data_IF_042754019604
#
_entry.id   IF_042754019604
#
_cell.length_a   1.000
_cell.length_b   1.000
_cell.length_c   1.000
_cell.angle_alpha   90.00
_cell.angle_beta   90.00
_cell.angle_gamma   90.00
#
_symmetry.space_group_name_H-M   'P 1'
#
loop_
_entity.id
_entity.type
_entity.pdbx_description
1 polymer ?
#
# COMPACT_ATOMS: atom_id res chain seq x y z
N UNK A 1 -59.58 48.48 17.64
CA UNK A 1 -59.70 47.74 18.57
C UNK A 1 -58.14 46.83 18.12
N UNK A 2 -57.75 47.27 19.02
CA UNK A 2 -56.57 47.48 20.34
C UNK A 2 -55.29 46.61 19.79
N UNK A 3 -54.08 47.59 20.21
CA UNK A 3 -52.95 46.98 20.32
C UNK A 3 -53.19 46.13 21.73
N UNK A 4 -51.99 45.12 21.74
CA UNK A 4 -51.30 44.98 22.72
C UNK A 4 -50.55 43.77 22.39
N UNK A 5 -48.71 43.97 22.29
CA UNK A 5 -47.95 43.42 22.86
C UNK A 5 -46.57 43.86 22.57
N UNK A 6 -46.24 44.49 23.23
CA UNK A 6 -44.82 44.75 23.02
C UNK A 6 -43.88 44.22 24.16
N UNK A 7 -44.62 43.72 25.14
CA UNK A 7 -44.06 43.08 26.05
C UNK A 7 -42.99 41.92 25.92
N UNK A 8 -43.36 41.24 24.86
CA UNK A 8 -42.72 39.81 24.90
C UNK A 8 -41.28 39.76 24.51
N UNK A 9 -40.88 40.74 23.70
CA UNK A 9 -39.72 40.94 23.43
C UNK A 9 -38.63 41.12 24.14
N UNK A 10 -38.86 41.96 25.37
CA UNK A 10 -37.59 41.62 26.06
C UNK A 10 -37.57 40.59 27.07
N UNK A 11 -38.48 39.66 27.16
CA UNK A 11 -38.07 38.31 27.76
C UNK A 11 -37.43 37.54 27.04
N UNK A 12 -37.20 37.41 25.93
CA UNK A 12 -36.87 36.78 25.30
C UNK A 12 -35.49 36.93 25.04
N UNK A 13 -35.08 37.86 24.71
CA UNK A 13 -33.85 38.68 24.96
C UNK A 13 -32.92 38.65 26.30
N UNK A 14 -34.10 38.61 26.95
CA UNK A 14 -33.01 38.09 28.85
C UNK A 14 -32.66 36.55 28.92
N UNK A 15 -33.16 35.81 27.77
CA UNK A 15 -33.22 34.48 28.30
C UNK A 15 -32.18 34.06 27.62
N UNK A 16 -31.68 34.50 25.96
CA UNK A 16 -30.33 34.15 25.23
C UNK A 16 -29.31 34.84 25.88
N UNK A 17 -29.14 35.41 27.10
CA UNK A 17 -28.16 35.86 27.18
C UNK A 17 -27.28 35.35 28.84
N UNK A 18 -28.34 34.34 29.05
CA UNK A 18 -27.44 33.71 30.39
C UNK A 18 -27.43 32.24 29.67
N UNK A 19 -26.45 31.60 29.62
CA UNK A 19 -26.15 30.58 29.22
C UNK A 19 -25.29 30.09 28.43
N UNK A 20 -24.89 30.91 27.70
CA UNK A 20 -22.98 30.27 26.96
C UNK A 20 -22.01 30.05 28.21
N UNK A 21 -21.93 29.10 28.59
CA UNK A 21 -20.69 28.56 29.53
C UNK A 21 -19.78 28.36 28.74
N UNK A 22 -18.91 29.27 28.35
CA UNK A 22 -17.68 28.67 27.44
C UNK A 22 -16.90 27.13 27.22
N UNK A 23 -17.06 26.50 26.50
CA UNK A 23 -16.88 25.06 26.61
C UNK A 23 -15.64 25.31 27.30
N UNK A 24 -15.25 24.02 28.32
CA UNK A 24 -13.95 23.81 29.05
C UNK A 24 -13.18 23.66 28.18
N UNK A 25 -12.10 24.49 28.22
CA UNK A 25 -10.45 24.49 27.58
C UNK A 25 -10.40 23.06 27.86
N UNK A 26 -10.08 22.76 27.03
CA UNK A 26 -9.27 21.55 26.70
C UNK A 26 -8.05 21.39 27.97
N UNK A 27 -8.13 20.83 28.86
CA UNK A 27 -7.19 21.07 29.89
C UNK A 27 -5.88 20.30 29.01
N UNK A 28 -4.79 20.85 28.89
CA UNK A 28 -3.10 20.20 28.81
C UNK A 28 -3.02 19.29 29.15
N UNK A 29 -3.58 17.91 28.30
CA UNK A 29 -3.13 16.78 28.79
C UNK A 29 -1.72 16.73 28.98
N UNK A 30 -0.99 16.47 30.62
CA UNK A 30 -0.03 16.19 30.89
C UNK A 30 0.96 15.33 29.82
N UNK A 31 1.88 15.99 29.05
CA UNK A 31 2.77 15.68 28.31
C UNK A 31 3.54 14.40 29.28
N UNK A 32 2.38 13.16 28.80
CA UNK A 32 3.56 11.46 28.97
C UNK A 32 4.31 11.50 28.20
N UNK A 33 5.65 11.74 28.91
CA UNK A 33 7.02 11.39 28.34
C UNK A 33 6.76 10.24 27.21
N UNK A 34 5.93 10.20 26.21
CA UNK A 34 5.81 8.86 25.48
C UNK A 34 7.13 8.47 24.88
N UNK A 35 7.46 7.06 25.32
CA UNK A 35 8.46 6.45 25.29
C UNK A 35 9.16 6.19 23.43
N UNK A 36 9.97 6.87 23.24
CA UNK A 36 10.87 6.92 21.78
C UNK A 36 9.72 5.65 20.78
N UNK A 37 9.19 6.40 19.81
CA UNK A 37 8.35 5.38 19.00
C UNK A 37 8.97 4.18 18.33
N UNK A 38 10.09 3.98 18.36
CA UNK A 38 11.51 3.08 18.05
C UNK A 38 11.10 2.10 19.33
N UNK A 39 10.95 2.31 20.15
CA UNK A 39 11.14 1.24 21.88
C UNK A 39 9.79 0.54 21.57
N UNK A 40 8.75 1.60 21.26
CA UNK A 40 7.67 0.45 21.29
C UNK A 40 7.69 -0.34 20.48
N UNK A 41 8.57 -0.06 19.36
CA UNK A 41 8.31 -1.31 18.03
C UNK A 41 9.55 -2.38 18.25
N UNK A 42 10.36 -1.98 19.34
CA UNK A 42 11.05 -2.73 19.75
C UNK A 42 10.51 -3.90 20.62
N UNK A 43 10.06 -3.44 21.52
CA UNK A 43 9.13 -3.75 22.25
C UNK A 43 8.35 -4.96 21.94
N UNK A 44 7.28 -4.39 21.01
CA UNK A 44 6.54 -5.07 20.42
C UNK A 44 6.89 -6.27 19.17
N UNK A 45 7.96 -5.92 18.42
CA UNK A 45 8.93 -7.54 17.73
C UNK A 45 9.28 -8.46 18.78
N UNK A 46 9.39 -7.87 20.00
CA UNK A 46 10.57 -9.48 21.13
C UNK A 46 9.05 -9.64 21.72
N UNK A 47 8.14 -9.06 21.72
CA UNK A 47 6.94 -9.71 22.49
C UNK A 47 6.52 -10.80 21.38
N UNK A 48 6.47 -10.09 19.89
CA UNK A 48 5.84 -11.27 18.81
C UNK A 48 7.25 -12.74 19.07
N UNK A 49 8.15 -12.16 19.16
CA UNK A 49 9.37 -13.43 18.41
C UNK A 49 9.56 -14.35 20.05
N UNK A 50 8.89 -13.67 21.11
CA UNK A 50 8.38 -14.75 22.29
C UNK A 50 6.93 -15.27 22.46
N UNK A 51 6.59 -14.96 21.63
CA UNK A 51 5.33 -15.52 21.42
C UNK A 51 5.15 -16.80 20.38
N UNK A 52 5.78 -16.29 19.43
CA UNK A 52 6.49 -17.22 18.35
C UNK A 52 7.18 -18.51 18.96
N UNK A 53 8.07 -17.52 19.51
CA UNK A 53 9.08 -19.12 20.80
C UNK A 53 8.01 -19.93 21.75
N UNK A 54 7.04 -19.58 22.40
CA UNK A 54 6.37 -20.24 23.44
C UNK A 54 5.52 -20.97 22.74
N UNK A 55 4.86 -20.87 21.10
CA UNK A 55 3.97 -21.49 20.94
C UNK A 55 4.84 -22.52 20.19
N UNK A 56 5.65 -22.30 19.81
CA UNK A 56 6.67 -23.23 19.16
C UNK A 56 7.36 -24.77 19.96
N UNK A 57 7.69 -24.62 21.40
CA UNK A 57 7.84 -25.53 22.17
C UNK A 57 6.71 -25.92 23.15
N UNK A 58 6.01 -24.84 23.08
CA UNK A 58 4.96 -25.58 24.00
C UNK A 58 3.91 -26.30 23.10
N UNK A 59 3.22 -25.86 21.86
CA UNK A 59 1.89 -26.27 21.60
C UNK A 59 2.24 -26.96 20.39
N UNK A 60 3.23 -26.38 19.43
CA UNK A 60 3.08 -27.08 18.38
C UNK A 60 4.41 -28.39 18.48
N UNK A 61 5.46 -28.36 19.10
CA UNK A 61 6.40 -29.28 19.36
C UNK A 61 5.37 -30.50 19.41
N UNK A 62 4.50 -31.18 20.33
CA UNK A 62 3.74 -31.67 20.54
C UNK A 62 2.86 -32.20 19.55
N UNK A 63 2.62 -31.73 18.54
CA UNK A 63 1.32 -31.46 17.77
C UNK A 63 2.05 -32.05 16.01
N UNK A 64 3.22 -32.38 15.96
CA UNK A 64 4.25 -32.81 15.04
C UNK A 64 4.18 -31.51 13.73
N UNK A 65 4.29 -30.39 14.28
CA UNK A 65 3.42 -29.24 13.46
C UNK A 65 4.58 -28.51 12.14
N UNK A 66 3.82 -27.67 11.52
CA UNK A 66 4.40 -26.70 10.80
C UNK A 66 5.21 -25.40 11.01
N UNK A 67 4.95 -25.70 12.65
CA UNK A 67 6.05 -24.21 12.82
C UNK A 67 7.26 -24.82 14.17
N UNK A 68 7.89 -24.32 13.39
CA UNK A 68 9.52 -24.35 13.73
C UNK A 68 10.49 -23.63 14.40
N UNK A 69 11.03 -24.06 15.42
CA UNK A 69 11.69 -22.97 16.11
C UNK A 69 12.50 -21.61 15.38
N UNK A 70 12.24 -20.63 15.85
CA UNK A 70 13.29 -19.20 15.62
C UNK A 70 14.90 -19.86 15.52
N UNK A 71 15.05 -19.88 16.16
CA UNK A 71 16.67 -20.33 16.06
C UNK A 71 17.11 -21.67 14.79
N UNK A 72 16.24 -22.47 14.87
CA UNK A 72 16.06 -23.62 13.70
C UNK A 72 16.19 -22.53 12.09
N UNK A 73 15.26 -21.77 12.41
CA UNK A 73 14.97 -21.00 11.20
C UNK A 73 16.14 -19.83 10.82
N UNK A 74 16.52 -19.42 12.28
CA UNK A 74 17.58 -18.73 11.61
C UNK A 74 18.72 -19.15 11.06
N UNK A 75 19.14 -20.11 12.14
CA UNK A 75 20.49 -21.19 11.23
C UNK A 75 20.45 -21.73 10.08
N UNK A 76 19.32 -21.90 9.72
CA UNK A 76 19.11 -22.19 8.09
C UNK A 76 18.96 -21.51 7.36
N UNK A 77 18.06 -20.26 7.60
CA UNK A 77 18.31 -19.14 6.92
C UNK A 77 20.31 -18.26 6.46
N UNK A 78 20.76 -18.48 7.49
CA UNK A 78 21.79 -17.93 7.69
C UNK A 78 23.03 -19.15 6.67
N UNK A 79 22.74 -20.24 6.80
CA UNK A 79 23.62 -21.44 6.08
C UNK A 79 23.13 -20.84 4.66
N UNK A 80 22.08 -20.68 4.38
CA UNK A 80 21.40 -20.98 3.37
C UNK A 80 21.99 -19.30 2.37
N UNK A 81 21.84 -18.87 2.97
CA UNK A 81 21.86 -16.71 2.25
C UNK A 81 23.81 -17.24 2.25
N UNK A 82 24.47 -17.97 2.98
CA UNK A 82 25.98 -18.38 2.80
C UNK A 82 26.39 -18.80 1.58
N UNK A 83 25.76 -19.89 1.75
CA UNK A 83 25.55 -20.99 0.84
C UNK A 83 25.37 -20.30 -1.24
N UNK A 84 24.68 -19.20 -1.16
CA UNK A 84 24.52 -18.19 -2.20
C UNK A 84 23.00 -18.74 -2.82
N UNK A 85 22.39 -20.01 -2.34
CA UNK A 85 20.85 -20.45 -2.93
C UNK A 85 19.92 -19.51 -3.07
N UNK A 86 19.96 -18.48 -2.04
CA UNK A 86 18.82 -17.29 -2.06
C UNK A 86 18.88 -17.03 -3.47
N UNK A 87 19.88 -15.72 -3.59
CA UNK A 87 20.47 -15.19 -4.64
C UNK A 87 19.43 -15.57 -6.33
N UNK A 88 19.72 -16.28 -6.73
CA UNK A 88 19.19 -16.81 -8.07
C UNK A 88 17.68 -16.46 -8.13
N UNK A 89 17.13 -17.00 -7.04
CA UNK A 89 15.41 -17.07 -6.38
C UNK A 89 15.32 -15.89 -6.23
N UNK A 90 15.89 -14.76 -5.33
CA UNK A 90 15.43 -13.19 -4.99
C UNK A 90 15.78 -12.41 -6.74
N UNK A 91 16.79 -12.21 -7.81
CA UNK A 91 16.84 -11.84 -8.82
C UNK A 91 15.59 -12.26 -9.29
N UNK A 92 15.92 -13.50 -9.57
CA UNK A 92 14.33 -13.62 -10.60
C UNK A 92 12.64 -12.90 -10.21
N UNK A 93 12.85 -13.08 -8.75
CA UNK A 93 11.38 -12.69 -7.99
C UNK A 93 11.26 -11.55 -8.25
N UNK A 94 12.02 -10.59 -8.04
CA UNK A 94 12.26 -9.09 -8.21
C UNK A 94 12.51 -8.55 -9.40
N UNK A 95 12.96 -9.53 -10.48
CA UNK A 95 12.79 -8.89 -12.29
C UNK A 95 11.38 -8.96 -12.21
N UNK A 96 10.79 -10.43 -12.45
CA UNK A 96 9.25 -10.52 -12.39
C UNK A 96 8.29 -9.44 -11.31
N UNK A 97 8.90 -9.05 -10.35
CA UNK A 97 8.01 -7.96 -9.57
C UNK A 97 8.28 -6.68 -10.37
N UNK A 98 9.20 -6.19 -10.83
CA UNK A 98 9.95 -4.80 -11.35
C UNK A 98 9.28 -4.61 -12.30
N UNK A 99 9.19 -5.77 -13.28
CA UNK A 99 8.73 -6.01 -15.19
C UNK A 99 7.33 -5.36 -14.83
N UNK A 100 6.30 -6.48 -13.58
CA UNK A 100 4.95 -6.22 -13.14
C UNK A 100 4.93 -4.68 -13.03
N UNK A 101 5.54 -4.23 -11.59
CA UNK A 101 5.21 -3.06 -10.88
C UNK A 101 5.49 -1.61 -12.06
N UNK A 102 6.78 -1.45 -12.75
CA UNK A 102 6.79 -0.58 -14.03
C UNK A 102 5.80 -0.83 -15.39
N UNK A 103 5.05 -2.16 -15.80
CA UNK A 103 4.47 -1.89 -16.53
C UNK A 103 3.03 -1.79 -16.01
N UNK A 104 2.49 -1.82 -14.88
CA UNK A 104 1.03 -1.43 -14.36
C UNK A 104 1.36 0.16 -13.88
N UNK A 105 2.32 0.36 -13.52
CA UNK A 105 2.34 1.90 -12.71
C UNK A 105 2.09 2.49 -14.39
N UNK A 106 3.14 2.22 -15.35
CA UNK A 106 2.54 3.36 -16.67
C UNK A 106 0.99 3.31 -17.38
N UNK A 107 0.61 1.64 -17.13
CA UNK A 107 -0.68 1.86 -17.80
C UNK A 107 -1.89 2.84 -16.77
N UNK A 108 -1.40 2.26 -15.70
CA UNK A 108 -2.37 3.31 -14.71
C UNK A 108 -2.22 4.85 -14.76
N UNK A 109 -0.87 5.32 -15.09
CA UNK A 109 -1.03 6.55 -15.43
C UNK A 109 -1.78 7.24 -16.39
N UNK A 110 -1.44 6.52 -18.02
CA UNK A 110 -2.03 6.77 -18.93
C UNK A 110 -3.61 6.81 -18.89
N UNK A 111 -3.98 5.65 -18.23
CA UNK A 111 -5.37 5.49 -17.99
C UNK A 111 -6.40 6.46 -16.79
N UNK A 112 -5.42 6.97 -15.74
CA UNK A 112 -5.35 7.88 -15.01
C UNK A 112 -5.53 9.64 -15.62
N UNK A 113 -4.86 9.35 -16.74
CA UNK A 113 -4.60 11.55 -17.38
C UNK A 113 -5.82 10.88 -18.21
N UNK A 114 -6.04 10.15 -18.73
CA UNK A 114 -7.36 9.47 -19.83
C UNK A 114 -8.69 9.66 -18.89
N UNK A 115 -9.44 9.48 -17.93
CA UNK A 115 -10.07 9.53 -16.85
C UNK A 115 -10.58 11.17 -16.89
N UNK A 116 -9.71 11.93 -16.78
CA UNK A 116 -9.24 12.86 -16.01
C UNK A 116 -9.78 13.93 -17.34
N UNK A 117 -9.05 13.94 -17.97
CA UNK A 117 -9.65 14.45 -19.46
C UNK A 117 -10.58 14.22 -20.03
N UNK A 118 -11.42 12.81 -20.18
CA UNK A 118 -12.22 12.55 -20.86
C UNK A 118 -13.27 11.76 -19.66
N UNK A 119 -14.01 12.23 -19.28
CA UNK A 119 -14.89 11.99 -18.41
C UNK A 119 -16.12 10.79 -18.83
N UNK A 120 -16.44 10.33 -19.97
CA UNK A 120 -17.07 9.26 -20.34
C UNK A 120 -15.93 7.92 -20.40
N UNK A 121 -15.15 7.99 -20.68
CA UNK A 121 -14.45 6.65 -20.39
C UNK A 121 -13.76 6.40 -19.09
N UNK A 122 -13.79 7.75 -17.97
CA UNK A 122 -14.14 7.34 -16.76
C UNK A 122 -15.19 6.23 -16.21
N UNK A 123 -16.25 6.66 -16.68
CA UNK A 123 -17.63 6.23 -16.69
C UNK A 123 -17.54 4.80 -16.74
N UNK A 124 -17.06 4.50 -17.68
CA UNK A 124 -17.24 3.00 -18.31
C UNK A 124 -15.83 2.11 -17.66
N UNK A 125 -14.65 2.83 -17.88
CA UNK A 125 -13.17 1.66 -17.48
C UNK A 125 -13.15 1.68 -16.40
N UNK A 126 -13.58 3.14 -15.45
CA UNK A 126 -13.51 2.59 -13.56
C UNK A 126 -14.22 1.52 -12.94
N UNK A 127 -15.48 1.12 -14.07
CA UNK A 127 -16.42 0.14 -13.76
C UNK A 127 -15.41 -1.21 -14.07
N UNK A 128 -15.13 -1.30 -14.90
CA UNK A 128 -14.14 -2.60 -15.72
C UNK A 128 -12.83 -2.60 -14.77
N UNK A 129 -12.16 -1.43 -14.46
CA UNK A 129 -10.77 -1.95 -13.48
C UNK A 129 -11.79 -1.99 -11.69
N UNK A 130 -12.07 -1.57 -11.48
CA UNK A 130 -13.31 -2.35 -10.43
C UNK A 130 -13.93 -4.02 -10.48
N UNK A 131 -14.61 -3.57 -11.43
CA UNK A 131 -14.66 -5.35 -11.51
C UNK A 131 -13.18 -6.62 -11.80
N UNK A 132 -12.69 -5.98 -12.70
CA UNK A 132 -11.16 -6.93 -12.52
C UNK A 132 -10.25 -6.60 -11.26
N UNK A 133 -10.92 -6.03 -10.89
CA UNK A 133 -9.99 -6.48 -9.15
C UNK A 133 -10.92 -7.42 -8.01
N UNK A 134 -11.84 -7.78 -8.17
CA UNK A 134 -13.42 -8.25 -7.64
C UNK A 134 -12.65 -10.03 -7.75
N UNK A 135 -11.93 -9.86 -9.39
CA UNK A 135 -11.68 -11.54 -9.67
C UNK A 135 -10.56 -11.81 -9.11
N UNK A 136 -10.52 -13.19 -8.17
CA UNK A 136 -9.57 -13.86 -7.70
C UNK A 136 -8.56 -13.98 -8.72
N UNK A 137 -7.49 -13.60 -7.81
CA UNK A 137 -6.58 -13.90 -8.47
C UNK A 137 -5.34 -15.06 -8.99
N UNK A 138 -6.11 -15.92 -7.76
CA UNK A 138 -5.56 -16.95 -8.07
C UNK A 138 -6.07 -18.10 -8.98
N UNK A 139 -7.34 -17.39 -9.24
CA UNK A 139 -8.27 -17.97 -10.38
C UNK A 139 -7.63 -17.57 -11.93
N UNK A 140 -7.57 -16.43 -12.11
CA UNK A 140 -5.98 -15.87 -13.23
C UNK A 140 -5.28 -16.60 -13.44
N UNK A 141 -4.20 -17.12 -12.26
CA UNK A 141 -2.99 -17.66 -12.78
C UNK A 141 -3.08 -18.80 -13.93
N UNK A 142 -3.53 -19.56 -13.61
CA UNK A 142 -3.51 -21.07 -14.05
C UNK A 142 -3.77 -20.49 -15.86
N UNK A 143 -4.96 -19.72 -15.81
CA UNK A 143 -5.21 -19.31 -17.29
C UNK A 143 -3.91 -18.25 -18.11
N UNK A 144 -3.43 -17.53 -17.50
CA UNK A 144 -2.12 -16.77 -17.78
C UNK A 144 -1.34 -17.76 -18.20
N UNK A 145 -0.94 -18.60 -17.15
CA UNK A 145 0.21 -19.81 -17.54
C UNK A 145 0.11 -20.54 -19.04
N UNK A 146 -1.25 -21.06 -19.02
CA UNK A 146 -1.30 -21.57 -20.50
C UNK A 146 -1.39 -20.49 -21.70
N UNK A 147 -1.42 -18.75 -21.07
CA UNK A 147 -1.82 -18.19 -22.40
C UNK A 147 -0.66 -17.61 -22.68
N UNK A 148 0.43 -17.40 -21.39
CA UNK A 148 1.62 -16.19 -22.03
C UNK A 148 2.44 -17.75 -21.44
N UNK A 149 3.82 -17.43 -22.39
CA UNK A 149 4.80 -18.09 -22.58
C UNK A 149 6.01 -17.52 -21.26
N UNK A 150 7.26 -18.79 -21.14
CA UNK A 150 7.70 -18.14 -20.05
C UNK A 150 7.58 -17.47 -18.78
N UNK A 151 8.61 -16.48 -18.03
CA UNK A 151 7.94 -15.75 -16.92
C UNK A 151 6.86 -14.69 -16.89
N UNK A 152 6.11 -14.48 -18.19
CA UNK A 152 5.77 -13.12 -18.56
C UNK A 152 4.07 -13.58 -17.71
N UNK A 153 3.94 -14.32 -16.98
CA UNK A 153 2.36 -14.43 -16.11
C UNK A 153 3.31 -14.17 -15.10
N UNK A 154 4.14 -14.27 -14.78
CA UNK A 154 4.47 -14.03 -12.99
C UNK A 154 4.51 -12.57 -13.19
N UNK A 155 4.76 -11.98 -13.98
CA UNK A 155 5.08 -10.58 -14.19
C UNK A 155 3.68 -9.90 -14.27
N UNK A 156 3.00 -10.25 -14.66
CA UNK A 156 1.36 -10.07 -14.98
C UNK A 156 0.38 -10.14 -14.29
N UNK A 157 0.75 -11.01 -13.43
CA UNK A 157 0.35 -10.93 -12.30
C UNK A 157 0.69 -10.16 -10.76
N UNK A 158 1.87 -9.50 -11.11
CA UNK A 158 2.68 -8.71 -10.18
C UNK A 158 1.85 -6.99 -10.14
N UNK A 159 1.68 -7.05 -11.86
CA UNK A 159 1.21 -6.09 -12.25
C UNK A 159 -0.36 -5.80 -12.04
N UNK A 160 -1.47 -6.84 -12.14
CA UNK A 160 -2.61 -6.55 -11.62
C UNK A 160 -2.87 -6.81 -10.19
N UNK A 161 -1.99 -6.81 -9.30
CA UNK A 161 -2.04 -6.14 -7.59
C UNK A 161 -1.83 -4.69 -7.36
N UNK A 162 -0.75 -4.26 -8.36
CA UNK A 162 -0.16 -2.97 -8.63
C UNK A 162 -1.39 -2.16 -9.31
N UNK A 163 -2.18 -2.63 -10.30
CA UNK A 163 -2.68 -1.75 -11.27
C UNK A 163 -3.40 -0.99 -10.93
N UNK A 164 -4.71 -1.73 -9.73
CA UNK A 164 -5.90 -0.96 -9.31
C UNK A 164 -5.63 0.28 -8.30
N UNK A 165 -4.64 -0.16 -6.95
CA UNK A 165 -4.14 0.49 -6.02
C UNK A 165 -3.35 1.95 -7.03
N UNK A 166 -2.77 1.65 -7.54
CA UNK A 166 -2.17 3.02 -8.15
C UNK A 166 -3.33 3.72 -8.93
N UNK A 167 -3.42 2.90 -10.07
CA UNK A 167 -4.75 3.89 -10.84
C UNK A 167 -5.84 4.61 -9.93
N UNK A 168 -6.42 4.16 -9.10
CA UNK A 168 -7.36 5.01 -7.79
C UNK A 168 -6.49 5.80 -7.11
N UNK A 169 -5.14 6.08 -6.60
CA UNK A 169 -4.35 7.06 -6.00
C UNK A 169 -3.74 8.31 -7.25
N UNK A 170 -3.59 7.35 -8.59
CA UNK A 170 -3.30 8.62 -9.01
C UNK A 170 -4.33 9.38 -9.60
N UNK A 171 -5.74 8.75 -9.93
CA UNK A 171 -7.14 9.70 -10.34
C UNK A 171 -7.02 10.36 -8.92
N UNK A 172 -7.30 9.97 -7.65
CA UNK A 172 -7.55 10.69 -7.13
C UNK A 172 -6.81 12.27 -6.70
N UNK A 173 -5.21 11.88 -6.66
CA UNK A 173 -4.48 12.72 -7.08
C UNK A 173 -4.77 14.04 -8.00
N UNK A 174 -4.76 13.80 -8.92
CA UNK A 174 -5.15 14.29 -10.15
C UNK A 174 -6.47 15.33 -10.38
N UNK A 175 -7.68 15.06 -8.87
CA UNK A 175 -8.36 15.41 -8.92
C UNK A 175 -8.91 16.23 -7.42
N UNK A 176 -7.78 15.90 -6.52
CA UNK A 176 -7.22 16.71 -5.16
C UNK A 176 -6.48 18.68 -5.97
N UNK A 177 -6.02 18.37 -7.37
CA UNK A 177 -6.08 20.15 -7.33
C UNK A 177 -7.17 20.94 -7.31
N UNK A 178 -6.70 21.87 -6.38
CA UNK A 178 -7.82 23.12 -6.25
C UNK A 178 -8.16 23.97 -7.14
N UNK A 179 -9.69 23.92 -7.02
CA UNK A 179 -10.44 24.20 -7.76
C UNK A 179 -10.23 26.20 -8.20
N UNK A 180 -9.52 27.16 -7.09
CA UNK A 180 -9.15 28.62 -8.08
C UNK A 180 -7.82 28.27 -8.59
N UNK A 181 -6.87 27.68 -8.24
CA UNK A 181 -5.98 27.35 -9.01
C UNK A 181 -5.96 26.74 -10.16
N UNK A 182 -7.11 26.06 -10.66
CA UNK A 182 -7.68 25.56 -12.07
C UNK A 182 -8.22 27.04 -12.81
N UNK A 183 -9.10 27.71 -12.58
CA UNK A 183 -9.75 28.69 -12.51
C UNK A 183 -8.85 29.77 -13.13
N UNK A 184 -7.32 30.06 -11.90
CA UNK A 184 -6.63 30.91 -12.96
C UNK A 184 -6.37 30.45 -13.76
N UNK A 185 -5.78 29.38 -14.59
CA UNK A 185 -5.31 28.94 -15.65
C UNK A 185 -6.22 29.26 -16.91
N UNK A 186 -7.40 28.55 -16.13
CA UNK A 186 -8.87 28.95 -17.28
C UNK A 186 -8.87 30.23 -18.07
N UNK A 187 -8.67 31.16 -16.87
CA UNK A 187 -8.59 32.65 -16.64
C UNK A 187 -7.64 33.56 -17.83
N UNK A 188 -6.72 32.75 -17.54
CA UNK A 188 -5.28 32.79 -18.61
C UNK A 188 -5.03 31.99 -19.90
N UNK A 189 -6.65 31.88 -20.52
CA UNK A 189 -7.11 31.26 -21.60
C UNK A 189 -6.29 29.46 -21.97
N UNK A 190 -6.00 29.11 -20.51
CA UNK A 190 -5.18 27.76 -20.32
C UNK A 190 -6.18 26.49 -20.90
N UNK A 191 -6.10 25.41 -21.65
CA UNK A 191 -6.85 24.53 -21.77
C UNK A 191 -6.94 23.61 -20.65
N UNK A 192 -7.72 22.15 -20.80
CA UNK A 192 -7.47 21.10 -20.34
C UNK A 192 -5.97 20.86 -20.03
N UNK A 193 -5.28 20.69 -20.95
CA UNK A 193 -3.79 20.12 -20.96
C UNK A 193 -2.69 21.11 -20.00
N UNK A 194 -3.44 22.41 -20.04
CA UNK A 194 -2.61 23.11 -19.21
C UNK A 194 -2.59 23.53 -17.73
N UNK A 195 -3.86 22.43 -17.16
CA UNK A 195 -4.39 22.16 -16.27
C UNK A 195 -3.91 21.32 -15.88
N UNK A 196 -3.31 20.13 -16.61
CA UNK A 196 -3.17 18.91 -16.01
C UNK A 196 -1.57 18.96 -15.57
N UNK A 197 -0.79 19.53 -16.56
CA UNK A 197 0.50 20.13 -16.81
C UNK A 197 1.16 20.89 -15.18
N UNK A 198 0.83 21.74 -14.93
CA UNK A 198 0.46 23.43 -14.38
C UNK A 198 0.09 23.11 -12.63
N UNK A 199 -1.08 22.31 -12.77
CA UNK A 199 -1.31 22.17 -11.41
C UNK A 199 -1.75 20.93 -10.86
N UNK A 200 -2.30 20.01 -12.00
CA UNK A 200 -2.90 18.59 -11.29
C UNK A 200 -2.04 17.82 -10.80
N UNK A 201 -1.16 18.19 -11.93
CA UNK A 201 0.38 16.88 -11.64
C UNK A 201 1.26 16.98 -10.19
N UNK A 202 1.35 18.27 -10.06
CA UNK A 202 1.73 18.88 -8.48
C UNK A 202 1.16 18.58 -7.84
N UNK A 203 0.01 19.04 -7.91
CA UNK A 203 -1.05 18.23 -6.38
C UNK A 203 -1.56 16.72 -6.28
N UNK A 204 -1.47 16.35 -7.62
CA UNK A 204 -1.25 14.48 -7.82
C UNK A 204 -0.12 13.53 -6.96
N UNK A 205 1.06 14.28 -7.04
CA UNK A 205 2.42 13.42 -6.44
C UNK A 205 2.12 13.27 -4.90
N UNK A 206 1.64 13.27 -3.91
CA UNK A 206 1.94 13.44 -2.73
C UNK A 206 0.75 12.10 -2.83
N UNK A 207 -0.47 11.65 -3.08
CA UNK A 207 -1.40 10.76 -3.16
C UNK A 207 -0.55 9.64 -3.88
N UNK A 208 -0.09 10.00 -5.14
CA UNK A 208 0.41 8.78 -6.17
C UNK A 208 1.74 7.97 -5.57
N UNK A 209 2.30 9.07 -4.58
CA UNK A 209 3.66 8.47 -4.08
C UNK A 209 2.97 7.16 -3.23
N UNK A 210 1.46 7.48 -2.21
CA UNK A 210 1.22 6.93 -1.14
C UNK A 210 0.49 5.86 -2.38
N UNK A 211 0.23 5.72 -2.93
CA UNK A 211 -0.77 4.60 -3.50
C UNK A 211 0.71 3.56 -3.96
N UNK A 212 1.76 4.51 -4.91
CA UNK A 212 2.73 3.59 -5.21
C UNK A 212 3.65 2.58 -4.00
N UNK A 213 3.71 3.08 -3.41
CA UNK A 213 4.18 3.03 -1.70
C UNK A 213 3.29 1.43 -1.09
N UNK A 214 2.36 1.41 -1.40
CA UNK A 214 1.48 0.57 -0.94
C UNK A 214 1.61 -0.72 -2.17
N UNK A 215 1.74 -0.78 -3.24
CA UNK A 215 1.74 -1.37 -4.63
C UNK A 215 3.23 -2.17 -4.44
N UNK A 216 4.20 -1.20 -4.18
CA UNK A 216 5.38 -1.95 -4.46
C UNK A 216 5.84 -3.07 -3.50
N UNK A 217 5.10 -3.49 -2.24
CA UNK A 217 4.85 -4.85 -1.59
C UNK A 217 3.96 -5.62 -2.23
N UNK A 218 3.19 -5.17 -2.83
CA UNK A 218 1.71 -5.85 -3.95
C UNK A 218 2.17 -6.60 -4.72
N UNK A 219 3.74 -5.90 -5.69
CA UNK A 219 4.31 -6.42 -7.13
C UNK A 219 4.93 -7.77 -6.74
N UNK A 220 5.71 -7.55 -5.40
CA UNK A 220 6.14 -8.54 -4.78
C UNK A 220 5.86 -10.11 -4.39
N UNK A 221 4.39 -9.64 -4.02
CA UNK A 221 3.44 -10.70 -3.38
C UNK A 221 2.91 -11.01 -4.96
N UNK A 222 2.89 -10.64 -6.17
CA UNK A 222 1.93 -11.22 -7.09
C UNK A 222 3.25 -12.07 -7.81
N UNK A 223 4.08 -11.55 -8.37
CA UNK A 223 5.45 -12.30 -8.76
C UNK A 223 5.24 -13.42 -7.81
N UNK A 224 5.46 -13.63 -6.40
CA UNK A 224 5.34 -15.18 -5.72
C UNK A 224 3.95 -15.75 -6.12
N UNK A 225 3.17 -15.20 -5.80
CA UNK A 225 2.23 -16.00 -6.57
C UNK A 225 2.26 -16.37 -7.86
N UNK A 226 2.48 -15.72 -8.40
CA UNK A 226 2.87 -16.28 -10.00
C UNK A 226 4.08 -17.45 -9.99
N UNK A 227 4.92 -17.40 -8.76
CA UNK A 227 5.92 -18.31 -8.83
C UNK A 227 5.04 -19.56 -8.55
N UNK A 228 4.25 -19.81 -7.67
CA UNK A 228 3.32 -20.85 -6.64
C UNK A 228 2.17 -21.05 -7.94
N UNK A 229 1.96 -20.57 -8.64
CA UNK A 229 1.13 -20.78 -10.02
C UNK A 229 1.89 -21.78 -11.29
N UNK A 230 3.01 -21.03 -11.65
CA UNK A 230 3.53 -20.88 -12.49
C UNK A 230 4.26 -22.30 -12.93
N UNK A 231 3.78 -23.29 -11.81
CA UNK A 231 4.79 -24.79 -12.09
C UNK A 231 6.08 -24.47 -11.12
N UNK A 232 6.92 -25.78 -11.64
CA UNK A 232 8.37 -25.80 -10.44
C UNK A 232 9.78 -25.59 -11.23
N UNK A 233 9.36 -24.72 -12.13
CA UNK A 233 10.42 -24.89 -13.37
C UNK A 233 11.11 -23.56 -13.32
N UNK A 234 12.34 -23.46 -13.05
CA UNK A 234 13.13 -22.33 -13.05
C UNK A 234 13.83 -21.71 -11.66
N UNK A 235 13.97 -20.15 -11.56
CA UNK A 235 14.15 -19.70 -10.21
C UNK A 235 13.23 -18.83 -9.75
N UNK A 236 12.94 -18.68 -8.50
CA UNK A 236 11.97 -18.34 -7.54
C UNK A 236 11.84 -18.13 -6.21
N UNK A 237 11.45 -16.98 -5.48
CA UNK A 237 11.05 -17.49 -4.32
C UNK A 237 9.96 -18.16 -3.93
N UNK A 238 9.17 -17.85 -4.81
CA UNK A 238 7.49 -18.97 -4.61
C UNK A 238 8.06 -20.40 -5.08
N UNK A 239 8.53 -20.31 -6.19
CA UNK A 239 8.82 -21.81 -6.44
C UNK A 239 10.18 -22.75 -5.79
N UNK A 240 11.22 -21.94 -4.72
CA UNK A 240 12.14 -22.00 -3.67
C UNK A 240 11.11 -22.34 -2.37
N UNK A 241 10.17 -21.76 -2.11
CA UNK A 241 9.05 -22.32 -0.81
C UNK A 241 8.44 -23.57 -0.95
N UNK A 242 7.96 -23.87 -2.38
CA UNK A 242 6.78 -24.89 -2.72
C UNK A 242 7.50 -26.37 -2.68
N UNK A 243 8.70 -26.36 -3.21
CA UNK A 243 10.17 -27.22 -3.03
C UNK A 243 10.62 -27.51 -1.37
N UNK A 244 10.55 -26.12 -0.78
CA UNK A 244 11.25 -26.64 0.55
C UNK A 244 9.54 -27.27 1.21
N UNK A 245 8.95 -26.72 1.20
CA UNK A 245 7.34 -27.90 1.32
C UNK A 245 7.12 -29.11 1.26
N UNK A 246 7.30 -29.52 0.00
CA UNK A 246 7.27 -30.68 -1.22
C UNK A 246 8.69 -31.50 -0.32
N UNK A 247 9.49 -30.89 0.36
CA UNK A 247 10.54 -31.44 1.01
C UNK A 247 11.05 -31.82 2.43
N UNK A 248 9.22 -31.11 3.05
CA UNK A 248 9.18 -30.84 4.41
C UNK A 248 10.04 -30.38 5.53
N UNK A 249 10.86 -29.59 4.49
CA UNK A 249 12.00 -28.28 5.56
C UNK A 249 10.99 -27.19 5.98
N UNK A 250 10.73 -27.43 6.73
CA UNK A 250 10.00 -26.02 7.47
C UNK A 250 10.47 -25.13 8.00
N UNK A 251 11.95 -25.12 8.54
CA UNK A 251 12.68 -24.17 8.84
C UNK A 251 13.43 -23.42 7.51
N UNK A 252 13.66 -24.15 6.28
CA UNK A 252 13.83 -23.18 4.93
C UNK A 252 12.65 -22.80 4.49
N UNK A 253 11.37 -23.51 4.79
CA UNK A 253 10.36 -22.62 4.30
C UNK A 253 9.87 -21.22 4.48
N UNK A 254 9.76 -21.17 6.27
CA UNK A 254 9.69 -20.10 6.94
C UNK A 254 10.84 -19.32 6.70
N UNK A 255 11.80 -19.64 6.61
CA UNK A 255 13.14 -18.60 6.10
C UNK A 255 12.67 -18.32 4.93
N UNK A 256 12.47 -18.48 3.67
CA UNK A 256 12.57 -17.92 2.78
C UNK A 256 10.75 -17.13 2.72
N UNK A 257 9.92 -17.02 3.75
CA UNK A 257 8.97 -16.59 4.25
C UNK A 257 9.11 -14.83 4.72
N UNK A 258 10.27 -15.06 5.81
CA UNK A 258 10.98 -14.07 6.10
C UNK A 258 11.86 -13.10 4.92
N UNK A 259 12.51 -13.73 3.95
CA UNK A 259 13.37 -13.05 2.88
C UNK A 259 12.06 -11.97 2.01
N UNK A 260 11.13 -12.96 1.64
CA UNK A 260 9.49 -12.71 0.88
C UNK A 260 9.19 -10.98 1.95
N UNK A 261 9.47 -11.34 2.63
CA UNK A 261 8.68 -9.90 3.73
C UNK A 261 9.50 -8.72 3.93
N UNK A 262 10.66 -9.16 3.77
CA UNK A 262 12.27 -8.45 3.81
C UNK A 262 11.81 -7.77 2.93
N UNK A 263 12.28 -7.77 1.57
CA UNK A 263 11.97 -7.58 0.47
C UNK A 263 10.61 -6.74 -0.18
N UNK A 264 9.61 -7.61 0.19
CA UNK A 264 8.43 -6.27 0.21
C UNK A 264 8.30 -5.03 1.30
N UNK A 265 8.98 -5.44 2.33
CA UNK A 265 9.01 -4.51 3.26
C UNK A 265 10.19 -3.47 2.91
N UNK A 266 11.02 -4.12 2.58
CA UNK A 266 12.09 -2.60 1.41
C UNK A 266 11.49 -2.39 0.55
N UNK A 267 11.03 -2.68 -0.61
CA UNK A 267 10.14 -2.08 -1.52
C UNK A 267 9.50 -1.10 -1.03
N UNK A 268 8.72 -1.26 -0.02
CA UNK A 268 7.61 -0.33 0.53
C UNK A 268 8.77 1.03 1.27
N UNK A 269 10.07 0.67 1.66
CA UNK A 269 10.60 1.53 2.35
C UNK A 269 11.42 2.63 0.89
N UNK A 270 11.93 1.90 0.77
CA UNK A 270 12.15 2.71 -0.86
C UNK A 270 11.45 3.88 -1.71
N UNK A 271 10.03 2.91 -1.57
CA UNK A 271 9.05 3.80 -2.01
C UNK A 271 8.74 5.01 -1.64
N UNK A 272 8.52 4.86 -0.07
CA UNK A 272 8.36 6.04 0.56
C UNK A 272 9.33 6.63 0.40
N UNK A 273 10.77 6.44 0.58
CA UNK A 273 11.91 7.13 0.56
C UNK A 273 11.44 8.64 -0.80
N UNK A 274 11.58 7.52 -1.79
CA UNK A 274 11.41 8.45 -2.97
C UNK A 274 10.50 9.00 -2.96
N UNK A 275 8.97 9.14 -2.26
CA UNK A 275 8.02 9.61 -2.33
C UNK A 275 8.34 11.32 -1.32
N UNK A 276 8.95 10.82 -0.04
CA UNK A 276 9.30 11.67 0.86
C UNK A 276 10.31 12.61 -0.07
N UNK A 277 11.42 12.73 -1.02
CA UNK A 277 11.97 13.47 -1.36
C UNK A 277 11.40 14.26 -2.89
N UNK A 278 10.32 13.64 -3.30
CA UNK A 278 9.25 13.91 -4.46
C UNK A 278 8.57 15.15 -3.95
N UNK A 279 7.92 15.05 -2.52
CA UNK A 279 6.92 15.78 -2.25
C UNK A 279 7.75 16.56 -1.07
N UNK A 280 8.49 17.25 -0.62
CA UNK A 280 8.98 18.04 0.52
C UNK A 280 7.68 18.77 1.40
N UNK A 281 7.18 19.75 0.04
CA UNK A 281 6.05 20.75 0.37
C UNK A 281 4.74 20.40 1.08
N UNK A 282 4.42 18.68 0.57
CA UNK A 282 3.37 18.11 1.08
C UNK A 282 3.24 17.98 2.86
N UNK A 283 4.39 18.30 3.90
CA UNK A 283 5.01 18.17 4.68
C UNK A 283 4.39 19.49 5.47
N UNK A 284 4.70 20.45 5.27
CA UNK A 284 4.41 21.93 5.69
C UNK A 284 2.74 21.28 6.84
N UNK A 285 3.33 21.03 8.14
CA UNK A 285 1.92 21.88 8.40
C UNK A 285 0.81 23.28 8.79
N UNK A 286 -0.10 23.21 7.72
CA UNK A 286 -0.48 24.52 7.91
C UNK A 286 -1.01 25.30 9.14
N UNK A 287 -0.06 25.85 9.85
CA UNK A 287 0.46 27.13 10.83
C UNK A 287 1.16 26.40 11.61
N UNK A 288 2.69 27.06 10.97
CA UNK A 288 3.34 27.25 11.77
C UNK A 288 4.22 28.52 11.26
#
# INVERSE_FOLDING_TARGET
MTVTDGADLASVEGALGQGATAPPTPTAGKDRRGMPSWLGGLIGTLILLAIWWILAVTYFHKVGSGVPRPNDVATTLWHDLRSGLYWPNIRQTLKEAIEGYVGAVVLSFVLAIAFVQIPIVEKVLLRLAIASYCIPIIAIGPILVFALPGDRPKAVLAGLLVFFPTLVGVVLGLRSADKASLDVIRAAGGGKWAQLIKVRWRAALPSTFAALQIAAPSAVLGAIIGDLLGGQQGNGLGIMMVVSEGALDIPRTWGIALVCTAIAGLAYLITGAAGRLATPWARRKPGS
#
